data_IF_044234908501
#
_entry.id   IF_044234908501
#
_cell.length_a   1.000
_cell.length_b   1.000
_cell.length_c   1.000
_cell.angle_alpha   90.00
_cell.angle_beta   90.00
_cell.angle_gamma   90.00
#
_symmetry.space_group_name_H-M   'P 1'
#
loop_
_entity.id
_entity.type
_entity.pdbx_description
1 polymer ?
#
# COMPACT_ATOMS: atom_id res chain seq x y z
N UNK A 1 -17.78 -9.25 -15.70
CA UNK A 1 -18.68 -9.57 -16.53
C UNK A 1 -18.46 -10.89 -17.49
N UNK A 2 -19.42 -11.77 -17.40
CA UNK A 2 -19.12 -13.11 -18.35
C UNK A 2 -18.92 -13.39 -19.71
N UNK A 3 -18.07 -13.23 -20.72
CA UNK A 3 -17.88 -13.69 -22.05
C UNK A 3 -18.99 -14.74 -22.06
N UNK A 4 -19.73 -14.64 -23.49
CA UNK A 4 -20.07 -15.58 -23.92
C UNK A 4 -19.89 -15.76 -25.71
N UNK A 5 -19.54 -16.99 -26.10
CA UNK A 5 -19.48 -16.88 -27.89
C UNK A 5 -21.08 -17.23 -28.36
N UNK A 6 -20.98 -16.45 -29.20
CA UNK A 6 -22.18 -16.84 -30.35
C UNK A 6 -22.29 -17.73 -31.65
N UNK A 7 -23.14 -18.11 -32.60
CA UNK A 7 -23.06 -18.76 -33.35
C UNK A 7 -21.68 -18.71 -34.70
N UNK A 8 -21.75 -17.64 -34.74
CA UNK A 8 -20.91 -17.07 -35.39
C UNK A 8 -19.26 -16.94 -34.77
N UNK A 9 -18.88 -17.29 -33.77
CA UNK A 9 -17.84 -17.40 -32.59
C UNK A 9 -17.67 -16.23 -31.91
N UNK A 10 -17.85 -15.12 -32.26
CA UNK A 10 -17.77 -13.68 -31.91
C UNK A 10 -18.24 -14.00 -30.39
N UNK A 11 -17.67 -13.17 -29.64
CA UNK A 11 -18.00 -13.00 -27.95
C UNK A 11 -18.14 -11.71 -27.54
N UNK A 12 -19.09 -11.79 -26.49
CA UNK A 12 -19.71 -10.30 -26.27
C UNK A 12 -19.72 -10.83 -24.72
N UNK A 13 -20.19 -9.95 -23.90
CA UNK A 13 -20.27 -10.07 -22.44
C UNK A 13 -22.07 -10.31 -22.43
N UNK A 14 -22.44 -11.43 -21.75
CA UNK A 14 -23.48 -11.99 -21.84
C UNK A 14 -25.07 -10.97 -21.79
N UNK A 15 -24.94 -10.17 -20.66
CA UNK A 15 -25.96 -9.09 -20.39
C UNK A 15 -26.20 -8.56 -21.51
N UNK A 16 -24.64 -7.67 -22.49
CA UNK A 16 -24.77 -7.53 -23.87
C UNK A 16 -25.63 -7.79 -24.69
N UNK A 17 -25.18 -8.54 -25.01
CA UNK A 17 -25.99 -10.02 -26.05
C UNK A 17 -27.18 -10.55 -25.48
N UNK A 18 -27.36 -10.27 -24.50
CA UNK A 18 -29.13 -10.58 -24.13
C UNK A 18 -30.23 -9.88 -24.62
N UNK A 19 -29.43 -8.34 -24.31
CA UNK A 19 -30.37 -7.08 -24.29
C UNK A 19 -30.23 -6.70 -25.62
N UNK A 20 -29.32 -6.89 -26.62
CA UNK A 20 -29.34 -6.98 -28.37
C UNK A 20 -30.30 -7.62 -28.71
N UNK A 21 -30.16 -9.18 -28.02
CA UNK A 21 -31.14 -9.92 -28.69
C UNK A 21 -32.95 -9.71 -27.71
N UNK A 22 -32.84 -8.96 -27.24
CA UNK A 22 -34.18 -8.73 -26.41
C UNK A 22 -35.46 -8.91 -27.11
N UNK A 23 -36.37 -9.63 -26.35
CA UNK A 23 -37.70 -9.23 -27.67
C UNK A 23 -37.92 -10.52 -28.63
N UNK A 24 -36.36 -10.71 -29.57
CA UNK A 24 -35.93 -11.53 -30.51
C UNK A 24 -36.58 -12.78 -30.30
N UNK A 25 -37.61 -13.42 -31.02
CA UNK A 25 -37.84 -15.02 -31.17
C UNK A 25 -37.03 -15.60 -32.30
N UNK A 26 -36.78 -14.73 -33.41
CA UNK A 26 -36.20 -15.48 -34.59
C UNK A 26 -34.90 -14.88 -35.02
N UNK A 27 -33.74 -14.99 -36.18
CA UNK A 27 -33.01 -13.87 -36.81
C UNK A 27 -31.86 -13.05 -35.10
N UNK A 28 -31.54 -13.83 -34.69
CA UNK A 28 -30.43 -13.77 -33.97
C UNK A 28 -29.09 -13.15 -34.51
N UNK A 29 -29.14 -12.06 -34.96
CA UNK A 29 -28.00 -11.52 -35.67
C UNK A 29 -26.62 -10.83 -34.68
N UNK A 30 -25.21 -11.21 -35.26
CA UNK A 30 -24.29 -10.81 -34.49
C UNK A 30 -23.65 -9.23 -34.66
N UNK A 31 -23.67 -8.09 -33.65
CA UNK A 31 -23.36 -7.05 -33.53
C UNK A 31 -22.39 -6.58 -34.90
N UNK A 32 -21.30 -7.38 -34.67
CA UNK A 32 -19.81 -7.35 -35.56
C UNK A 32 -20.11 -7.82 -36.77
N UNK A 33 -20.51 -9.37 -37.23
CA UNK A 33 -20.65 -9.23 -38.50
C UNK A 33 -22.12 -9.68 -39.29
N UNK A 34 -23.13 -9.34 -38.57
CA UNK A 34 -24.18 -9.66 -39.07
C UNK A 34 -24.95 -10.92 -39.63
N UNK A 35 -23.90 -12.00 -39.45
CA UNK A 35 -24.57 -12.94 -39.67
C UNK A 35 -25.37 -13.68 -38.27
N UNK A 36 -26.63 -13.87 -38.97
CA UNK A 36 -27.99 -14.40 -38.15
C UNK A 36 -28.25 -15.72 -37.79
N UNK A 37 -28.31 -15.97 -36.41
CA UNK A 37 -28.56 -17.31 -36.19
C UNK A 37 -30.13 -17.90 -35.86
N UNK A 38 -30.52 -18.51 -36.64
CA UNK A 38 -31.81 -19.02 -36.22
C UNK A 38 -32.16 -19.74 -34.16
N UNK A 39 -31.08 -19.70 -33.65
CA UNK A 39 -31.01 -20.02 -32.45
C UNK A 39 -30.56 -19.05 -31.38
N UNK A 40 -31.05 -18.95 -30.59
CA UNK A 40 -30.12 -18.25 -29.43
C UNK A 40 -28.98 -19.10 -28.79
N UNK A 41 -27.44 -19.42 -29.34
CA UNK A 41 -26.81 -20.17 -28.61
C UNK A 41 -25.53 -19.26 -28.06
N UNK A 42 -25.35 -19.49 -26.54
CA UNK A 42 -24.66 -18.60 -25.67
C UNK A 42 -23.92 -20.09 -25.07
N UNK A 43 -22.22 -19.64 -25.77
CA UNK A 43 -21.40 -20.67 -25.01
C UNK A 43 -20.45 -20.15 -23.69
N UNK A 44 -20.66 -20.26 -22.62
CA UNK A 44 -19.90 -19.88 -21.92
C UNK A 44 -17.93 -20.06 -23.06
N UNK A 45 -17.26 -18.88 -22.36
CA UNK A 45 -16.00 -18.61 -22.81
C UNK A 45 -14.72 -18.20 -21.77
N UNK A 46 -14.87 -19.71 -20.92
CA UNK A 46 -14.29 -19.51 -19.80
C UNK A 46 -12.31 -19.14 -19.92
N UNK A 47 -11.71 -19.05 -20.74
CA UNK A 47 -10.67 -18.83 -21.05
C UNK A 47 -10.37 -17.25 -21.30
N UNK A 48 -11.50 -16.59 -22.26
CA UNK A 48 -11.77 -15.23 -21.67
C UNK A 48 -12.03 -14.77 -20.76
N UNK A 49 -12.67 -15.21 -19.80
CA UNK A 49 -13.26 -15.08 -18.80
C UNK A 49 -11.84 -14.49 -17.67
N UNK A 50 -11.24 -15.87 -17.94
CA UNK A 50 -9.50 -16.16 -17.05
C UNK A 50 -8.95 -14.83 -17.79
N UNK A 51 -8.73 -14.31 -18.83
CA UNK A 51 -7.48 -13.22 -19.38
C UNK A 51 -8.61 -12.06 -18.62
N UNK A 52 -9.52 -11.60 -19.00
CA UNK A 52 -10.58 -10.85 -18.30
C UNK A 52 -9.97 -10.40 -17.09
N UNK A 53 -10.17 -11.45 -16.04
CA UNK A 53 -9.92 -11.55 -14.60
C UNK A 53 -7.77 -11.38 -14.22
N UNK A 54 -7.01 -12.33 -14.72
CA UNK A 54 -5.76 -11.50 -15.30
C UNK A 54 -5.77 -10.55 -15.33
N UNK A 55 -6.30 -9.73 -16.60
CA UNK A 55 -5.53 -8.53 -16.71
C UNK A 55 -6.27 -7.17 -15.76
N UNK A 56 -7.62 -7.39 -15.20
CA UNK A 56 -7.83 -6.77 -14.06
C UNK A 56 -6.77 -6.48 -12.92
N UNK A 57 -6.40 -7.68 -12.53
CA UNK A 57 -5.49 -7.93 -11.90
C UNK A 57 -4.14 -7.12 -11.93
N UNK A 58 -3.31 -7.11 -13.19
CA UNK A 58 -2.48 -6.60 -13.76
C UNK A 58 -3.03 -5.06 -13.61
N UNK A 59 -4.28 -4.46 -13.60
CA UNK A 59 -4.67 -3.37 -13.78
C UNK A 59 -4.51 -2.71 -12.31
N UNK A 60 -5.21 -3.51 -11.44
CA UNK A 60 -4.90 -3.18 -10.03
C UNK A 60 -3.61 -3.05 -9.42
N UNK A 61 -2.67 -4.02 -10.07
CA UNK A 61 -1.58 -3.93 -9.37
C UNK A 61 -0.53 -2.60 -10.07
N UNK A 62 -1.26 -2.08 -11.04
CA UNK A 62 -0.44 -1.44 -11.49
C UNK A 62 -0.86 0.39 -10.83
N UNK A 63 -2.37 0.44 -10.81
CA UNK A 63 -2.61 0.86 -9.50
C UNK A 63 -2.51 1.22 -8.54
N UNK A 64 -2.07 -0.24 -7.88
CA UNK A 64 -1.00 -0.48 -6.83
C UNK A 64 0.10 -0.14 -6.68
N UNK A 65 0.92 0.02 -7.59
CA UNK A 65 2.52 0.10 -8.07
C UNK A 65 2.37 1.84 -8.21
N UNK A 66 1.32 2.63 -8.71
CA UNK A 66 1.44 4.07 -8.74
C UNK A 66 0.87 4.74 -7.40
N UNK A 67 -0.39 4.00 -6.56
CA UNK A 67 -0.27 4.27 -5.64
C UNK A 67 0.05 2.98 -4.11
N UNK A 68 1.54 2.76 -4.85
CA UNK A 68 2.18 1.66 -4.18
C UNK A 68 2.89 2.11 -3.37
N UNK A 69 2.98 3.27 -2.73
CA UNK A 69 3.25 3.10 -1.68
C UNK A 69 3.14 4.92 -0.98
N UNK A 70 1.25 4.85 -0.17
CA UNK A 70 1.45 5.84 0.38
C UNK A 70 1.80 5.07 1.95
N UNK A 71 3.44 5.35 2.01
CA UNK A 71 4.05 5.00 3.00
C UNK A 71 3.52 6.83 3.92
N UNK A 72 2.46 6.21 4.98
CA UNK A 72 2.23 7.25 5.50
C UNK A 72 3.52 7.47 6.60
N UNK A 73 3.43 9.13 6.46
CA UNK A 73 5.00 9.51 7.80
C UNK A 73 3.60 9.04 9.18
N UNK A 74 4.82 8.66 10.19
CA UNK A 74 3.83 7.75 11.23
C UNK A 74 4.03 9.25 11.94
N UNK A 75 4.17 10.17 12.10
CA UNK A 75 3.87 11.53 13.01
C UNK A 75 2.43 11.59 12.54
N UNK A 76 2.65 12.10 11.53
CA UNK A 76 1.65 12.97 10.71
C UNK A 76 0.62 12.89 9.87
N UNK A 77 0.41 11.24 9.76
CA UNK A 77 -0.36 10.22 8.84
C UNK A 77 -0.85 10.95 7.20
N UNK A 78 0.22 11.85 7.10
CA UNK A 78 0.60 12.09 5.39
C UNK A 78 1.45 11.38 4.63
N UNK A 79 1.06 11.31 3.25
CA UNK A 79 1.85 10.28 1.85
C UNK A 79 3.27 10.82 2.00
N UNK A 80 4.43 10.44 2.02
CA UNK A 80 5.35 10.52 2.26
C UNK A 80 5.91 10.64 0.51
N UNK A 81 5.71 11.89 0.20
CA UNK A 81 6.45 11.94 -1.19
C UNK A 81 7.73 12.88 -1.69
N UNK A 82 8.30 13.00 -0.65
CA UNK A 82 9.47 13.57 -0.63
C UNK A 82 10.88 13.10 -0.42
N UNK A 83 12.12 13.26 -0.86
CA UNK A 83 12.56 12.68 -0.23
C UNK A 83 14.24 13.51 0.07
N UNK A 84 14.59 12.82 0.99
CA UNK A 84 15.89 14.06 1.75
C UNK A 84 17.22 13.20 1.26
N UNK A 85 17.78 13.63 0.32
CA UNK A 85 19.46 13.26 0.38
C UNK A 85 20.40 13.06 1.43
N UNK A 86 20.36 13.86 2.61
CA UNK A 86 20.96 13.97 3.45
C UNK A 86 20.63 12.86 4.47
N UNK A 87 19.35 12.27 4.61
CA UNK A 87 18.94 11.26 5.16
C UNK A 87 19.14 10.02 4.97
N UNK A 88 18.51 10.06 3.71
CA UNK A 88 17.94 9.08 2.81
C UNK A 88 17.19 8.33 2.72
N UNK A 89 15.92 9.29 3.34
CA UNK A 89 14.84 8.76 3.57
C UNK A 89 13.53 9.90 3.02
N UNK A 90 12.46 8.86 3.19
CA UNK A 90 10.84 9.64 2.47
C UNK A 90 10.52 10.11 3.24
N UNK A 91 10.29 11.73 2.89
CA UNK A 91 9.24 12.38 4.08
C UNK A 91 7.86 12.64 3.45
N UNK A 92 6.97 13.39 4.56
CA UNK A 92 5.97 13.94 4.15
C UNK A 92 6.08 15.63 3.90
N UNK A 93 5.18 16.15 3.65
CA UNK A 93 4.97 17.71 3.59
C UNK A 93 5.39 18.49 4.81
N UNK A 94 4.63 17.79 5.90
CA UNK A 94 4.93 18.09 7.43
C UNK A 94 6.39 18.23 7.97
N UNK A 95 7.29 17.05 7.33
CA UNK A 95 8.45 16.95 7.84
C UNK A 95 8.97 17.60 7.27
N UNK A 96 9.23 17.87 5.62
CA UNK A 96 9.80 19.00 4.90
C UNK A 96 9.84 20.65 5.65
N UNK A 97 8.65 21.10 6.00
CA UNK A 97 8.87 22.23 6.59
C UNK A 97 9.64 22.50 8.14
N UNK A 98 9.60 21.00 9.24
CA UNK A 98 9.76 21.16 10.02
C UNK A 98 11.22 21.86 10.15
N UNK A 99 11.86 21.55 11.52
CA UNK A 99 12.96 22.35 11.87
C UNK A 99 14.21 21.12 11.53
N UNK A 100 13.66 20.06 11.34
CA UNK A 100 14.71 18.97 11.14
C UNK A 100 15.43 18.38 9.80
N UNK A 101 14.49 19.30 8.97
CA UNK A 101 14.72 19.12 7.12
C UNK A 101 14.74 20.20 6.58
N UNK A 102 14.66 21.69 7.02
CA UNK A 102 14.38 22.49 6.67
C UNK A 102 15.53 22.97 5.77
N UNK A 103 16.99 22.59 6.27
CA UNK A 103 17.86 22.83 5.69
C UNK A 103 18.31 21.54 5.12
N UNK A 104 17.86 20.32 4.58
CA UNK A 104 18.14 19.18 4.01
C UNK A 104 18.09 19.63 2.66
N UNK A 105 18.56 19.07 1.85
CA UNK A 105 18.43 18.91 0.14
C UNK A 105 16.93 17.57 0.08
N UNK A 106 16.28 18.05 -0.37
CA UNK A 106 14.52 16.94 -0.46
C UNK A 106 14.33 17.42 -1.96
N UNK A 107 13.97 16.60 -2.53
CA UNK A 107 13.34 16.25 -3.82
C UNK A 107 12.11 15.73 -4.26
N UNK A 108 11.10 16.06 -4.84
CA UNK A 108 9.95 15.57 -4.89
C UNK A 108 9.95 13.99 -5.49
N UNK A 109 9.47 12.93 -5.26
CA UNK A 109 9.16 11.66 -5.72
C UNK A 109 8.86 11.49 -7.43
N UNK A 110 8.11 12.57 -8.03
CA UNK A 110 7.69 12.49 -9.02
C UNK A 110 8.87 13.11 -9.83
N UNK A 111 10.23 14.17 -9.34
CA UNK A 111 11.43 14.30 -9.89
C UNK A 111 12.49 13.07 -9.87
N UNK A 112 11.80 12.20 -8.60
CA UNK A 112 13.29 11.44 -9.15
C UNK A 112 13.15 9.89 -9.69
N UNK A 113 11.86 9.83 -10.53
CA UNK A 113 11.96 8.89 -11.21
C UNK A 113 12.43 8.88 -12.66
N UNK A 114 13.62 10.05 -12.48
CA UNK A 114 13.98 9.97 -14.03
C UNK A 114 15.56 9.60 -14.00
N UNK A 115 15.56 9.78 -12.23
CA UNK A 115 17.48 9.89 -12.16
C UNK A 115 17.84 8.21 -11.41
N UNK A 116 16.72 7.32 -10.69
CA UNK A 116 16.77 6.18 -10.48
C UNK A 116 16.27 5.10 -10.57
N UNK A 117 17.18 5.11 -11.58
CA UNK A 117 17.31 3.92 -12.65
C UNK A 117 18.69 2.98 -12.51
N UNK A 118 19.17 3.06 -11.88
CA UNK A 118 20.55 2.70 -11.97
C UNK A 118 20.84 1.91 -10.52
N UNK A 119 21.22 1.11 -10.67
CA UNK A 119 21.19 0.04 -9.31
C UNK A 119 20.16 0.09 -8.52
N UNK A 120 19.65 -0.89 -7.89
CA UNK A 120 18.77 -1.75 -7.00
C UNK A 120 19.02 -1.69 -5.76
N UNK A 121 18.47 -1.12 -4.53
CA UNK A 121 18.96 -1.51 -3.26
C UNK A 121 17.20 -1.24 -2.95
N UNK A 122 16.40 -1.93 -3.64
CA UNK A 122 15.10 -2.22 -2.78
C UNK A 122 15.99 -3.33 -1.60
N UNK A 123 16.12 -3.01 -0.82
CA UNK A 123 16.60 -3.78 0.06
C UNK A 123 15.77 -3.39 1.27
N UNK A 124 15.22 -3.97 2.00
CA UNK A 124 14.07 -3.60 3.26
C UNK A 124 15.23 -3.23 4.47
N UNK A 125 14.92 -2.02 4.86
CA UNK A 125 15.82 -1.62 5.85
C UNK A 125 14.53 -1.82 7.14
N UNK A 126 14.45 -3.04 7.63
CA UNK A 126 14.25 -2.91 9.41
C UNK A 126 14.70 -2.06 9.93
N UNK A 127 14.15 -1.00 9.80
CA UNK A 127 14.32 -0.14 11.10
C UNK A 127 14.03 -0.72 12.59
N UNK A 128 15.06 -1.13 13.25
CA UNK A 128 15.28 -1.25 14.98
C UNK A 128 15.37 -0.01 15.23
N UNK A 129 14.32 0.95 15.63
CA UNK A 129 14.34 2.40 16.27
C UNK A 129 15.65 2.51 17.24
N UNK A 130 15.48 3.93 17.18
CA UNK A 130 16.88 4.03 18.58
C UNK A 130 15.98 4.39 19.84
N UNK A 131 17.06 3.53 20.85
CA UNK A 131 16.44 3.82 22.11
C UNK A 131 16.54 5.15 22.61
N UNK A 132 15.44 5.34 23.90
CA UNK A 132 15.76 6.88 24.19
C UNK A 132 17.25 6.93 24.89
N UNK A 133 17.38 7.72 25.11
CA UNK A 133 18.30 7.78 26.69
C UNK A 133 17.54 8.56 27.82
N UNK A 134 17.77 7.74 28.54
CA UNK A 134 17.15 7.41 30.21
C UNK A 134 17.57 9.22 30.80
N UNK A 135 16.38 9.91 31.40
CA UNK A 135 16.95 11.23 31.78
C UNK A 135 16.72 10.76 33.11
N UNK A 136 17.70 10.75 33.97
CA UNK A 136 18.39 10.36 35.73
C UNK A 136 18.23 11.76 36.12
N UNK A 137 18.07 12.13 37.65
CA UNK A 137 18.40 12.74 38.73
C UNK A 137 17.98 14.17 38.85
N UNK A 138 17.53 14.71 39.64
CA UNK A 138 17.67 15.64 40.31
C UNK A 138 18.44 15.42 41.25
N UNK A 139 19.26 16.66 41.30
CA UNK A 139 20.23 16.70 42.60
C UNK A 139 19.79 17.54 43.74
N UNK A 140 19.77 16.70 44.80
CA UNK A 140 19.86 17.88 46.49
C UNK A 140 20.90 16.77 47.30
N UNK A 141 21.85 17.06 47.44
CA UNK A 141 23.31 16.27 48.15
C UNK A 141 22.68 16.41 49.83
N UNK A 142 23.16 15.66 50.48
CA UNK A 142 24.62 16.17 51.62
C UNK A 142 24.81 15.14 52.38
N UNK A 143 25.64 14.47 52.74
CA UNK A 143 26.05 14.16 54.36
C UNK A 143 26.21 12.60 54.47
N UNK A 144 27.60 11.78 54.05
CA UNK A 144 28.22 11.22 54.56
C UNK A 144 28.25 10.07 55.72
N UNK A 145 28.27 8.64 55.35
CA UNK A 145 28.84 7.72 55.77
C UNK A 145 28.81 7.39 57.43
N UNK A 146 28.24 6.26 57.62
CA UNK A 146 28.70 5.49 58.27
C UNK A 146 28.28 4.30 59.10
N UNK A 147 28.31 2.88 58.46
CA UNK A 147 28.59 1.55 59.13
C UNK A 147 27.67 0.77 59.85
N UNK A 148 26.73 0.05 59.17
CA UNK A 148 26.30 -1.12 59.40
C UNK A 148 26.54 -1.97 61.36
N UNK A 149 26.11 -2.90 61.63
CA UNK A 149 25.00 -3.88 61.17
C UNK A 149 24.09 -3.98 62.62
N UNK A 150 22.81 -4.79 62.92
CA UNK A 150 22.33 -5.52 63.39
C UNK A 150 22.60 -5.55 65.13
N UNK A 151 22.10 -6.54 65.95
CA UNK A 151 20.55 -6.78 66.00
C UNK A 151 20.10 -7.01 67.43
N UNK A 152 18.93 -7.53 67.91
CA UNK A 152 18.51 -8.22 69.55
C UNK A 152 17.51 -7.44 70.05
N UNK A 153 16.63 -8.23 70.66
CA UNK A 153 15.89 -8.03 71.83
C UNK A 153 14.87 -7.03 71.99
N UNK A 154 13.48 -7.58 71.99
CA UNK A 154 12.65 -7.31 73.47
C UNK A 154 13.17 -7.74 74.60
N UNK A 155 11.77 -7.64 75.55
CA UNK A 155 10.93 -6.80 76.07
C UNK A 155 11.47 -5.65 77.39
N UNK A 156 10.44 -4.41 77.85
CA UNK A 156 9.12 -4.78 78.53
C UNK A 156 8.46 -3.77 79.49
N UNK A 157 7.64 -3.57 79.69
CA UNK A 157 6.86 -3.22 80.64
C UNK A 157 7.13 -2.27 81.83
N UNK A 158 6.48 -1.37 82.74
CA UNK A 158 4.97 -1.08 82.82
C UNK A 158 4.34 -0.27 82.32
#
# INVERSE_FOLDING_TARGET
QDPVSIHCGHSFCRSCITETWEGLTTNFSCPQCRETGDQKILRPNWELAEVIEAAKRLNLQREREVEGGENLCEKHQEPLKLFCQDDKRLLCVVCDKSKVHRDHSVVPMDEAVQECKVRGVMGVLRHKGPEAPDVSAVDEGRGRRGRDPQPFSRPTAP
#
